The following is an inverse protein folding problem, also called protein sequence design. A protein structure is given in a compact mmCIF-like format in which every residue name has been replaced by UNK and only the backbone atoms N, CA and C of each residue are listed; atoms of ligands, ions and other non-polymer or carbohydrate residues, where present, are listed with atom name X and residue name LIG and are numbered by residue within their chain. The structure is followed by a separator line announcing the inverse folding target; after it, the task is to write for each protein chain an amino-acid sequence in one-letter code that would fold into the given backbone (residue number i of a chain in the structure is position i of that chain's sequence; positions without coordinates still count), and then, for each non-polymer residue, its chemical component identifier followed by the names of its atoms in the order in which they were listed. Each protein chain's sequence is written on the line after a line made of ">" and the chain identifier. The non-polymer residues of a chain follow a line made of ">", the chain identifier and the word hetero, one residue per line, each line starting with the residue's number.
data_IF_402779982773
#
_entry.id   IF_402779982773
#
_cell.length_a   1.000
_cell.length_b   1.000
_cell.length_c   1.000
_cell.angle_alpha   90.00
_cell.angle_beta   90.00
_cell.angle_gamma   90.00
#
_symmetry.space_group_name_H-M   'P 1'
#
loop_
_entity.id
_entity.type
_entity.pdbx_description
1 polymer ?
#
# COMPACT_ATOMS: atom_id res chain seq x y z
N UNK A 1 38.81 25.64 6.15
CA UNK A 1 38.69 25.32 4.74
C UNK A 1 38.17 23.81 5.18
N UNK A 2 37.12 23.25 4.85
CA UNK A 2 36.75 21.70 5.30
C UNK A 2 37.47 21.28 3.94
N UNK A 3 38.29 20.13 3.75
CA UNK A 3 38.37 19.29 2.79
C UNK A 3 37.02 18.76 2.60
N UNK A 4 36.49 18.96 1.45
CA UNK A 4 35.50 18.50 0.62
C UNK A 4 35.42 17.11 -0.04
N UNK A 5 36.73 16.73 0.18
CA UNK A 5 37.23 15.25 0.10
C UNK A 5 36.73 14.20 0.87
N UNK A 6 36.85 15.05 2.15
CA UNK A 6 36.39 14.07 3.39
C UNK A 6 35.31 13.97 3.53
N UNK A 7 34.75 15.01 3.39
CA UNK A 7 32.86 15.14 3.66
C UNK A 7 32.69 14.37 2.57
N UNK A 8 32.92 14.48 1.72
CA UNK A 8 31.99 13.36 0.46
C UNK A 8 32.25 11.80 1.26
N UNK A 9 33.49 11.63 1.39
CA UNK A 9 33.37 10.10 2.27
C UNK A 9 33.10 9.61 3.00
N UNK A 10 32.39 10.53 4.10
CA UNK A 10 32.05 10.52 5.10
C UNK A 10 30.40 10.28 4.91
N UNK A 11 29.62 11.36 3.84
CA UNK A 11 28.27 11.13 3.49
C UNK A 11 27.92 9.67 2.81
N UNK A 12 29.17 8.99 2.07
CA UNK A 12 28.70 7.84 1.76
C UNK A 12 28.36 6.63 2.83
N UNK A 13 29.35 6.50 3.71
CA UNK A 13 28.88 6.00 4.75
C UNK A 13 27.82 6.09 5.47
N UNK A 14 26.86 6.91 5.23
CA UNK A 14 25.54 6.84 5.86
C UNK A 14 24.65 6.47 4.78
N UNK A 15 24.94 6.38 3.33
CA UNK A 15 24.20 5.43 2.49
C UNK A 15 23.46 4.12 3.06
N UNK A 16 24.31 3.11 4.24
CA UNK A 16 23.21 1.68 4.47
C UNK A 16 22.00 2.33 5.56
N UNK A 17 22.41 3.14 6.08
CA UNK A 17 21.43 3.96 7.51
C UNK A 17 20.39 4.49 7.20
N UNK A 18 20.95 5.55 5.46
CA UNK A 18 19.39 5.68 5.09
C UNK A 18 18.34 4.57 4.38
N UNK A 19 19.36 3.76 4.14
CA UNK A 19 18.67 2.52 3.23
C UNK A 19 17.62 1.42 4.86
N UNK A 20 18.54 1.62 5.45
CA UNK A 20 17.38 0.98 6.65
C UNK A 20 16.26 1.91 7.45
N UNK A 21 16.39 2.92 7.41
CA UNK A 21 15.36 4.35 7.36
C UNK A 21 14.12 3.95 6.34
N UNK A 22 14.60 4.12 5.22
CA UNK A 22 13.98 4.18 4.29
C UNK A 22 13.12 2.56 4.19
N UNK A 23 13.60 1.87 3.86
CA UNK A 23 13.44 0.49 4.23
C UNK A 23 12.06 0.23 5.42
N UNK A 24 12.04 0.61 6.58
CA UNK A 24 11.35 1.14 7.56
C UNK A 24 10.39 1.54 7.53
N UNK A 25 10.51 2.63 7.01
CA UNK A 25 9.40 3.69 6.45
C UNK A 25 8.62 2.80 5.20
N UNK A 26 8.95 2.38 4.06
CA UNK A 26 8.31 1.78 3.42
C UNK A 26 7.51 0.41 4.09
N UNK A 27 8.12 -0.48 4.84
CA UNK A 27 7.37 -1.14 5.51
C UNK A 27 5.84 -0.89 6.38
N UNK A 28 6.45 0.40 7.48
CA UNK A 28 5.11 0.96 7.79
C UNK A 28 3.79 1.76 6.78
N UNK A 29 4.45 2.49 5.16
CA UNK A 29 3.51 2.80 4.72
C UNK A 29 2.91 1.28 3.84
N UNK A 30 3.32 0.20 3.76
CA UNK A 30 3.24 -1.02 3.02
C UNK A 30 1.79 -1.51 4.11
N UNK A 31 2.25 -1.50 5.90
CA UNK A 31 1.34 -1.87 6.61
C UNK A 31 -0.16 -1.14 6.84
N UNK A 32 -0.06 0.18 6.35
CA UNK A 32 -0.89 0.90 6.54
C UNK A 32 -1.96 0.73 5.00
N UNK A 33 -1.33 0.23 4.14
CA UNK A 33 -1.82 -0.01 3.20
C UNK A 33 -2.47 1.43 1.93
N UNK A 34 -1.47 2.09 2.38
CA UNK A 34 -1.54 3.09 1.38
C UNK A 34 -1.02 3.32 -0.06
N UNK A 35 -0.56 1.90 -0.48
CA UNK A 35 -0.42 1.72 -2.10
C UNK A 35 -1.61 0.68 -2.31
N UNK A 36 -2.63 0.45 -1.67
CA UNK A 36 -4.00 -0.82 -1.60
C UNK A 36 -4.93 0.14 -2.50
N UNK A 37 -5.07 -0.01 -3.84
CA UNK A 37 -6.18 0.69 -4.85
C UNK A 37 -7.52 0.63 -4.28
N UNK A 38 -8.00 1.53 -5.08
CA UNK A 38 -9.06 1.41 -4.99
C UNK A 38 -9.69 0.79 -5.86
N UNK A 39 -10.95 -0.38 -6.14
CA UNK A 39 -11.19 -1.04 -6.82
C UNK A 39 -12.88 -0.76 -7.25
N UNK A 40 -13.04 -0.39 -8.67
CA UNK A 40 -14.49 -0.45 -9.32
C UNK A 40 -15.54 -1.51 -8.80
N UNK A 41 -16.74 -1.36 -7.80
CA UNK A 41 -17.26 -2.73 -7.96
C UNK A 41 -18.18 -2.51 -8.52
N UNK A 42 -18.68 -1.25 -9.29
CA UNK A 42 -20.03 -0.66 -10.04
C UNK A 42 -21.52 -0.28 -9.62
N UNK A 43 -22.36 -1.13 -9.96
CA UNK A 43 -24.06 -0.86 -9.70
C UNK A 43 -24.62 -2.02 -10.09
N UNK A 44 -25.85 -2.83 -9.57
CA UNK A 44 -26.76 -3.64 -9.53
C UNK A 44 -27.85 -3.23 -11.13
N UNK A 45 -26.74 -2.63 -11.76
CA UNK A 45 -27.77 -1.69 -12.97
C UNK A 45 -28.54 -0.50 -13.03
N UNK A 46 -29.28 -0.51 -11.70
CA UNK A 46 -28.96 0.86 -11.44
C UNK A 46 -28.20 1.84 -10.30
N UNK A 47 -28.52 3.52 -10.65
CA UNK A 47 -27.40 4.26 -9.75
C UNK A 47 -27.59 3.68 -8.04
N UNK A 48 -26.99 3.60 -7.20
CA UNK A 48 -26.54 3.19 -5.54
C UNK A 48 -26.78 4.69 -5.40
N UNK A 49 -28.27 4.99 -4.77
CA UNK A 49 -28.25 5.94 -4.07
C UNK A 49 -27.35 6.18 -2.42
N UNK A 50 -27.65 5.18 -1.93
CA UNK A 50 -27.29 4.74 -0.19
C UNK A 50 -26.32 3.60 -0.10
N UNK A 51 -25.31 3.56 0.79
CA UNK A 51 -25.17 2.53 1.52
C UNK A 51 -25.94 2.25 2.33
N UNK A 52 -26.57 1.06 3.01
CA UNK A 52 -27.30 0.43 4.09
C UNK A 52 -26.61 0.16 5.47
N UNK A 53 -25.08 -0.74 5.01
CA UNK A 53 -24.91 -1.24 5.74
C UNK A 53 -24.06 -2.58 5.38
N UNK A 54 -23.49 -3.22 6.08
CA UNK A 54 -22.73 -4.62 5.96
C UNK A 54 -23.60 -5.50 7.20
N UNK A 55 -24.13 -6.55 6.42
CA UNK A 55 -24.40 -7.91 7.04
C UNK A 55 -23.43 -9.33 7.43
N UNK A 56 -23.49 -10.17 7.89
CA UNK A 56 -22.83 -11.15 8.60
C UNK A 56 -21.29 -11.00 7.98
N UNK A 57 -20.93 -9.48 8.22
CA UNK A 57 -19.21 -9.23 8.08
C UNK A 57 -18.98 -9.45 6.12
N UNK A 58 -19.55 -9.81 5.38
CA UNK A 58 -19.38 -10.92 4.19
C UNK A 58 -20.40 -9.75 2.97
N UNK A 59 -21.16 -9.01 3.61
CA UNK A 59 -22.11 -8.83 2.72
C UNK A 59 -22.57 -7.34 2.94
N UNK A 60 -22.05 -6.99 1.50
CA UNK A 60 -22.69 -5.36 1.84
C UNK A 60 -24.13 -4.81 1.02
N UNK A 61 -24.75 -4.07 1.85
CA UNK A 61 -25.99 -3.87 1.14
C UNK A 61 -26.22 -2.66 1.11
N UNK A 62 -26.92 -2.32 0.03
CA UNK A 62 -26.96 -0.76 -0.79
C UNK A 62 -28.90 -0.45 -1.20
N UNK A 63 -29.13 0.81 -1.07
CA UNK A 63 -30.22 0.73 -1.72
C UNK A 63 -30.14 1.64 -3.17
N UNK A 64 -30.68 1.12 -4.07
CA UNK A 64 -30.78 1.57 -5.68
C UNK A 64 -32.01 3.23 -5.52
N UNK A 65 -31.52 3.52 -6.36
CA UNK A 65 -32.39 5.36 -6.24
C UNK A 65 -33.98 4.71 -6.87
N UNK A 66 -34.34 3.49 -7.45
CA UNK A 66 -35.88 2.77 -7.33
C UNK A 66 -36.08 2.73 -6.25
N UNK A 67 -35.56 2.69 -4.80
CA UNK A 67 -35.91 2.21 -4.08
C UNK A 67 -35.36 0.50 -3.60
N UNK A 68 -35.23 -0.40 -4.57
CA UNK A 68 -34.75 -1.37 -4.41
C UNK A 68 -33.08 -1.72 -3.74
N UNK A 69 -33.63 -2.21 -3.09
CA UNK A 69 -31.95 -2.87 -2.02
C UNK A 69 -31.57 -4.55 -3.02
N UNK A 70 -30.74 -3.95 -2.61
CA UNK A 70 -29.57 -4.90 -3.10
C UNK A 70 -28.86 -5.52 -2.02
N UNK A 71 -27.90 -6.59 -2.47
CA UNK A 71 -26.64 -6.89 -1.76
C UNK A 71 -25.62 -7.46 -2.74
N UNK A 72 -24.67 -7.14 -2.30
CA UNK A 72 -23.14 -8.03 -2.98
C UNK A 72 -22.32 -8.90 -1.97
N UNK A 73 -21.53 -10.10 -1.94
CA UNK A 73 -20.88 -10.45 -1.15
C UNK A 73 -19.69 -10.59 -1.62
N UNK A 74 -18.82 -10.48 -0.79
CA UNK A 74 -17.49 -9.95 -1.07
C UNK A 74 -16.59 -10.89 -0.03
N UNK A 75 -15.52 -11.51 -0.91
CA UNK A 75 -14.82 -12.76 0.24
C UNK A 75 -13.14 -12.29 0.47
N UNK A 76 -13.09 -12.78 1.92
CA UNK A 76 -12.22 -11.98 2.78
C UNK A 76 -11.28 -13.08 3.04
N UNK A 77 -10.98 -13.97 1.59
CA UNK A 77 -9.72 -14.98 1.67
C UNK A 77 -8.64 -15.02 1.63
N UNK A 78 -7.88 -13.45 2.19
CA UNK A 78 -6.46 -13.50 2.50
C UNK A 78 -5.42 -12.49 1.64
N UNK A 79 -6.47 -12.63 -0.01
CA UNK A 79 -5.78 -11.96 -1.09
C UNK A 79 -6.66 -11.02 -1.14
N UNK A 80 -5.56 -9.98 -1.98
CA UNK A 80 -6.65 -8.39 -2.38
C UNK A 80 -6.85 -8.60 -4.04
N UNK A 81 -8.39 -9.94 -3.77
CA UNK A 81 -9.09 -9.88 -4.54
C UNK A 81 -10.47 -9.65 -5.27
N UNK A 82 -11.53 -8.60 -5.24
CA UNK A 82 -12.56 -8.90 -5.88
C UNK A 82 -12.99 -10.56 -6.56
N UNK A 83 -13.72 -11.10 -6.18
CA UNK A 83 -14.57 -12.01 -6.56
C UNK A 83 -14.64 -12.02 -8.11
N UNK A 84 -13.77 -13.32 -8.79
CA UNK A 84 -13.99 -13.21 -10.27
C UNK A 84 -15.41 -12.55 -10.93
N UNK A 85 -16.28 -12.93 -10.26
CA UNK A 85 -17.62 -12.44 -10.59
C UNK A 85 -18.35 -11.61 -9.57
N UNK A 86 -18.67 -10.35 -9.87
CA UNK A 86 -19.44 -9.55 -8.77
C UNK A 86 -21.05 -9.81 -8.97
N UNK A 87 -21.61 -10.05 -8.31
CA UNK A 87 -23.05 -11.00 -8.50
C UNK A 87 -23.98 -10.20 -7.71
N UNK A 88 -24.66 -9.11 -7.98
CA UNK A 88 -25.77 -7.92 -7.04
C UNK A 88 -26.87 -9.21 -7.03
N UNK A 89 -27.20 -9.06 -5.43
CA UNK A 89 -28.69 -9.90 -5.14
C UNK A 89 -30.08 -9.11 -4.67
N UNK A 90 -31.22 -9.40 -5.52
CA UNK A 90 -31.75 -8.42 -4.90
C UNK A 90 -32.27 -8.86 -3.43
N UNK A 91 -32.88 -7.94 -2.79
CA UNK A 91 -32.91 -8.36 -0.93
C UNK A 91 -34.45 -8.03 -0.83
N UNK A 92 -34.77 -8.51 0.29
CA UNK A 92 -36.57 -7.98 0.62
C UNK A 92 -36.20 -6.50 1.66
N UNK A 93 -36.59 -5.87 1.39
CA UNK A 93 -36.45 -4.56 2.09
C UNK A 93 -36.63 -4.69 3.47
N UNK A 94 -37.92 -6.03 4.16
CA UNK A 94 -38.32 -6.02 5.43
C UNK A 94 -37.12 -7.39 6.63
N UNK A 95 -36.12 -7.32 5.34
CA UNK A 95 -35.21 -8.06 6.14
C UNK A 95 -33.87 -7.38 6.17
N UNK A 96 -33.44 -6.19 5.77
CA UNK A 96 -32.75 -5.35 6.12
C UNK A 96 -32.81 -4.34 7.76
N UNK A 97 -32.04 -5.19 8.44
CA UNK A 97 -31.89 -5.08 9.72
C UNK A 97 -30.58 -3.72 9.74
N UNK A 98 -30.61 -2.37 9.87
CA UNK A 98 -30.04 -0.98 9.52
C UNK A 98 -28.69 -1.58 10.96
N UNK A 99 -27.72 -2.24 9.71
CA UNK A 99 -26.59 -3.20 10.36
C UNK A 99 -25.42 -1.85 10.46
N UNK A 100 -24.72 -1.85 11.42
CA UNK A 100 -23.61 -1.43 12.22
C UNK A 100 -23.13 0.03 10.97
N UNK A 101 -23.82 1.09 10.84
CA UNK A 101 -23.36 2.22 10.38
C UNK A 101 -22.32 2.62 11.69
N UNK A 102 -21.33 2.37 11.67
CA UNK A 102 -20.18 3.15 12.59
C UNK A 102 -19.72 4.41 11.61
N UNK A 103 -20.36 5.66 11.70
CA UNK A 103 -20.16 6.71 11.47
C UNK A 103 -18.45 7.00 11.90
N UNK A 104 -17.70 7.08 10.81
CA UNK A 104 -16.19 7.55 11.16
C UNK A 104 -15.51 8.32 9.87
N UNK A 105 -15.39 9.41 10.46
CA UNK A 105 -14.76 10.48 9.62
C UNK A 105 -13.59 10.59 10.81
N UNK A 106 -12.26 11.05 10.36
CA UNK A 106 -11.19 10.86 11.16
C UNK A 106 -10.33 10.08 11.71
N UNK A 107 -10.13 8.97 10.53
CA UNK A 107 -8.56 8.49 10.18
C UNK A 107 -8.47 7.90 9.11
N UNK A 108 -7.95 9.05 8.09
CA UNK A 108 -7.25 8.54 6.65
C UNK A 108 -5.78 7.66 6.72
N UNK A 109 -5.77 6.56 6.86
CA UNK A 109 -4.54 5.91 6.85
C UNK A 109 -4.73 5.46 5.27
N UNK A 110 -5.44 6.11 4.20
CA UNK A 110 -5.43 5.52 2.75
C UNK A 110 -5.15 6.68 2.24
N UNK A 111 -4.42 6.38 0.69
CA UNK A 111 -4.82 7.49 -0.38
C UNK A 111 -6.20 7.70 -0.29
N UNK A 112 -6.49 9.03 -0.81
CA UNK A 112 -7.94 9.93 -0.71
C UNK A 112 -8.07 8.76 -2.19
N UNK A 113 -9.20 8.32 -2.35
CA UNK A 113 -9.99 7.87 -3.58
C UNK A 113 -9.73 9.31 -4.87
N UNK A 114 -9.76 8.54 -6.05
CA UNK A 114 -9.33 9.70 -7.17
C UNK A 114 -10.92 10.08 -7.56
N UNK A 115 -11.82 10.09 -6.94
CA UNK A 115 -13.14 10.54 -7.04
C UNK A 115 -14.31 11.39 -6.10
N UNK A 116 -15.10 11.55 -6.37
CA UNK A 116 -15.68 12.24 -5.01
C UNK A 116 -16.71 11.04 -4.26
N UNK A 117 -16.55 11.57 -3.33
CA UNK A 117 -17.25 10.68 -2.49
C UNK A 117 -18.56 11.31 -1.58
N UNK A 118 -19.72 10.54 -2.20
CA UNK A 118 -20.82 10.92 -1.88
C UNK A 118 -20.60 10.09 -0.17
N UNK A 119 -20.46 8.60 -0.21
CA UNK A 119 -21.07 8.08 1.29
C UNK A 119 -19.69 7.63 1.35
N UNK A 120 -19.10 7.01 2.56
CA UNK A 120 -17.69 5.95 2.78
C UNK A 120 -18.45 5.28 3.83
N UNK A 121 -18.06 3.99 4.41
CA UNK A 121 -18.15 2.82 4.84
C UNK A 121 -17.26 2.31 5.36
N UNK A 122 -16.32 2.14 6.92
CA UNK A 122 -15.50 1.21 6.74
C UNK A 122 -15.72 -0.02 8.24
N UNK A 123 -14.97 -1.46 7.64
CA UNK A 123 -15.21 -2.31 8.34
C UNK A 123 -13.74 -2.73 8.96
N UNK A 124 -13.56 -3.24 9.88
CA UNK A 124 -12.79 -3.89 10.47
C UNK A 124 -12.92 -5.27 10.74
N UNK A 125 -12.55 -6.08 10.32
CA UNK A 125 -12.61 -7.70 10.19
C UNK A 125 -11.75 -8.51 10.72
N UNK A 126 -11.51 -9.65 11.95
CA UNK A 126 -10.57 -10.08 12.36
C UNK A 126 -10.49 -11.52 11.38
N UNK A 127 -9.73 -12.28 11.23
CA UNK A 127 -9.18 -13.32 10.30
C UNK A 127 -8.94 -14.18 11.50
N UNK A 128 -9.74 -15.32 10.96
CA UNK A 128 -10.25 -16.87 12.23
C UNK A 128 -8.44 -17.41 11.95
N UNK A 129 -7.42 -17.05 11.64
CA UNK A 129 -5.98 -17.43 11.67
C UNK A 129 -5.29 -16.22 11.88
N UNK A 130 -5.04 -15.63 13.03
CA UNK A 130 -3.60 -13.70 13.30
C UNK A 130 -4.28 -13.49 12.06
N UNK A 131 -4.79 -12.61 12.26
CA UNK A 131 -4.68 -11.28 11.23
C UNK A 131 -5.98 -10.39 11.56
N UNK A 132 -5.78 -8.93 11.19
CA UNK A 132 -6.61 -8.17 11.07
C UNK A 132 -6.90 -7.65 9.39
N UNK A 133 -8.20 -6.89 9.07
CA UNK A 133 -8.40 -6.94 7.29
C UNK A 133 -8.71 -5.54 7.52
N UNK A 134 -9.01 -4.62 7.20
CA UNK A 134 -9.68 -3.54 6.47
C UNK A 134 -10.33 -3.14 5.31
N UNK A 135 -11.80 -3.30 5.29
CA UNK A 135 -12.47 -2.92 4.24
C UNK A 135 -12.63 -1.76 4.30
N UNK A 136 -13.38 -0.88 2.93
CA UNK A 136 -13.86 0.49 2.66
C UNK A 136 -14.35 0.47 2.06
N UNK A 137 -15.96 1.03 2.06
CA UNK A 137 -17.03 1.34 0.84
C UNK A 137 -16.98 2.83 0.32
N UNK A 138 -16.77 2.85 -0.91
CA UNK A 138 -16.89 4.41 -1.15
C UNK A 138 -17.89 4.18 -2.31
N UNK A 139 -18.93 5.19 -1.89
CA UNK A 139 -19.67 5.62 -2.90
C UNK A 139 -19.50 6.75 -3.67
N UNK A 140 -19.82 7.07 -5.28
CA UNK A 140 -19.57 8.12 -5.68
C UNK A 140 -20.49 8.74 -6.14
N UNK A 141 -20.58 9.99 -6.82
CA UNK A 141 -21.80 10.81 -6.94
C UNK A 141 -22.80 9.83 -8.20
N UNK A 142 -21.54 9.05 -9.47
CA UNK A 142 -22.41 8.92 -10.26
C UNK A 142 -23.03 7.44 -10.15
N UNK A 143 -23.14 6.53 -8.44
CA UNK A 143 -23.93 5.98 -7.83
C UNK A 143 -22.90 4.98 -7.93
N UNK A 144 -22.02 4.88 -8.50
CA UNK A 144 -20.84 3.15 -8.19
C UNK A 144 -20.43 3.03 -6.75
N UNK A 145 -20.25 1.92 -6.94
CA UNK A 145 -19.64 1.30 -5.69
C UNK A 145 -18.18 1.30 -6.08
N UNK A 146 -17.21 1.45 -4.61
CA UNK A 146 -16.33 0.97 -4.36
C UNK A 146 -15.87 0.52 -3.78
N UNK A 147 -14.56 -0.73 -3.55
CA UNK A 147 -14.16 -1.32 -2.77
C UNK A 147 -12.37 -1.04 -2.52
N UNK A 148 -12.22 -0.69 -1.19
CA UNK A 148 -10.83 -0.55 -1.12
C UNK A 148 -10.31 -1.66 0.09
N UNK A 149 -9.45 -2.71 0.08
CA UNK A 149 -9.45 -3.09 0.99
C UNK A 149 -7.85 -3.90 1.12
N UNK A 150 -7.20 -3.80 2.52
CA UNK A 150 -6.14 -4.05 3.03
C UNK A 150 -5.81 -5.72 4.08
N UNK A 151 -5.09 -6.28 3.69
CA UNK A 151 -4.63 -7.16 4.77
C UNK A 151 -3.69 -7.06 5.76
N UNK A 152 -4.27 -7.01 6.80
CA UNK A 152 -2.82 -7.28 7.75
C UNK A 152 -2.40 -8.21 8.32
N UNK A 153 -1.93 -9.04 7.49
CA UNK A 153 -1.62 -10.09 7.90
C UNK A 153 -1.22 -10.23 8.91
N UNK A 154 -0.65 -11.70 9.59
CA UNK A 154 0.04 -12.31 11.45
C UNK A 154 1.59 -12.32 10.81
N UNK A 155 1.89 -11.78 9.40
CA UNK A 155 3.58 -11.61 9.36
C UNK A 155 4.01 -10.15 9.32
N UNK A 156 3.11 -9.72 10.37
CA UNK A 156 3.61 -7.72 10.54
C UNK A 156 5.16 -7.92 10.96
N UNK A 157 5.76 -8.73 12.21
CA UNK A 157 6.74 -8.81 12.46
C UNK A 157 8.20 -9.16 11.45
N UNK A 158 7.34 -9.81 10.48
CA UNK A 158 8.41 -10.16 9.68
C UNK A 158 8.99 -9.38 8.45
N UNK A 159 7.86 -8.20 7.50
CA UNK A 159 7.78 -7.52 7.00
C UNK A 159 8.60 -6.40 7.63
N UNK A 160 8.62 -5.98 8.93
CA UNK A 160 9.06 -5.05 9.57
C UNK A 160 10.46 -5.29 10.14
N UNK A 161 11.47 -6.32 9.58
CA UNK A 161 12.28 -7.09 9.83
C UNK A 161 13.06 -6.81 8.43
N UNK A 162 12.57 -7.29 7.93
CA UNK A 162 13.25 -7.99 6.21
C UNK A 162 13.67 -6.02 5.59
N UNK A 163 12.35 -5.98 5.38
CA UNK A 163 12.49 -4.13 4.84
C UNK A 163 13.50 -3.47 4.82
N UNK A 164 13.70 -3.00 6.42
CA UNK A 164 14.58 -2.27 6.99
C UNK A 164 16.16 -2.96 6.66
N UNK A 165 16.04 -4.64 6.22
CA UNK A 165 17.08 -5.26 6.07
C UNK A 165 17.58 -5.53 4.43
N UNK A 166 16.47 -5.57 3.34
CA UNK A 166 16.75 -5.22 2.28
C UNK A 166 17.23 -3.71 1.68
N UNK A 167 17.02 -2.64 2.59
CA UNK A 167 17.66 -1.39 2.83
C UNK A 167 18.48 -1.08 3.03
N UNK A 168 19.09 -1.30 3.88
CA UNK A 168 20.71 -1.81 4.10
C UNK A 168 21.39 -2.45 3.40
N UNK A 169 21.12 -3.58 2.62
CA UNK A 169 22.03 -4.13 1.87
C UNK A 169 22.28 -3.15 0.49
N UNK A 170 20.96 -2.73 -0.05
CA UNK A 170 21.18 -1.90 -0.94
C UNK A 170 21.94 -0.90 -0.57
N UNK A 171 21.60 -0.20 0.59
CA UNK A 171 22.47 0.92 0.90
C UNK A 171 24.35 0.26 1.08
N UNK A 172 24.27 -0.54 1.45
CA UNK A 172 25.83 -1.33 1.12
C UNK A 172 26.55 -1.48 -0.33
N UNK A 173 25.66 -2.26 -0.89
CA UNK A 173 25.90 -2.11 -2.17
C UNK A 173 26.13 -1.01 -3.19
N UNK A 174 25.77 -0.22 -2.81
CA UNK A 174 26.18 1.40 -3.45
C UNK A 174 27.34 1.81 -2.99
N UNK A 175 27.42 1.69 -1.90
CA UNK A 175 29.05 1.84 -1.12
C UNK A 175 29.79 1.36 -1.67
N UNK A 176 29.82 -0.37 -2.48
CA UNK A 176 30.76 -0.76 -2.24
C UNK A 176 30.90 -0.57 -4.32
N UNK A 177 29.83 -0.24 -4.59
CA UNK A 177 30.11 0.16 -6.60
C UNK A 177 30.55 1.70 -5.93
N UNK A 178 30.60 2.57 -5.30
CA UNK A 178 31.47 3.63 -5.42
C UNK A 178 32.42 3.44 -5.50
N UNK A 179 32.87 2.83 -4.01
CA UNK A 179 34.29 2.49 -3.77
C UNK A 179 35.17 2.32 -4.66
N UNK A 180 34.60 0.52 -5.57
CA UNK A 180 34.93 0.09 -6.55
C UNK A 180 35.49 0.99 -8.15
N UNK A 181 34.46 1.57 -8.16
CA UNK A 181 35.01 2.90 -9.47
C UNK A 181 35.49 4.04 -8.79
N UNK A 182 36.08 4.27 -7.70
CA UNK A 182 36.87 5.07 -7.53
C UNK A 182 38.20 4.93 -7.24
N UNK A 183 38.40 3.30 -6.53
CA UNK A 183 39.75 2.50 -6.56
C UNK A 183 40.06 2.79 -7.91
N UNK A 184 39.34 1.74 -8.89
CA UNK A 184 39.30 1.62 -10.48
C UNK A 184 40.63 2.68 -10.62
N UNK A 185 39.99 4.07 -11.13
CA UNK A 185 40.41 5.69 -11.37
C UNK A 185 41.94 5.89 -10.57
N UNK A 186 41.44 5.26 -9.90
CA UNK A 186 42.75 5.65 -8.66
C UNK A 186 44.15 4.54 -9.32
N UNK A 187 43.49 3.58 -9.85
CA UNK A 187 44.92 2.39 -10.28
C UNK A 187 45.36 3.31 -11.97
N UNK A 188 43.98 3.48 -12.25
CA UNK A 188 44.02 3.86 -13.80
C UNK A 188 45.19 5.07 -14.05
N UNK A 189 45.15 6.09 -13.03
CA UNK A 189 45.54 7.62 -12.26
C UNK A 189 47.38 7.20 -12.67
N UNK A 190 47.46 6.00 -11.55
CA UNK A 190 48.86 5.48 -11.11
C UNK A 190 49.71 4.81 -11.94
N UNK A 191 48.61 4.28 -13.13
CA UNK A 191 49.38 3.37 -14.50
C UNK A 191 49.84 4.36 -15.51
N UNK A 192 49.17 5.14 -15.74
CA UNK A 192 49.21 6.63 -16.76
C UNK A 192 50.43 7.42 -16.08
N UNK A 193 50.41 7.77 -14.39
CA UNK A 193 51.67 8.16 -14.07
C UNK A 193 53.22 7.55 -14.50
N UNK A 194 53.20 6.35 -13.97
CA UNK A 194 53.97 5.27 -14.39
C UNK A 194 54.57 5.31 -15.30
N UNK A 195 54.12 4.99 -16.26
CA UNK A 195 54.08 4.99 -18.09
C UNK A 195 54.83 6.21 -18.49
N UNK A 196 54.52 7.16 -18.17
CA UNK A 196 55.08 9.00 -18.18
C UNK A 196 56.18 9.09 -17.56
N UNK A 197 56.76 7.97 -16.25
CA UNK A 197 58.14 8.07 -15.83
C UNK A 197 58.95 7.49 -16.35
N UNK A 198 58.69 6.03 -16.84
CA UNK A 198 59.58 5.13 -17.29
C UNK A 198 59.94 5.32 -18.99
N UNK A 199 59.36 6.46 -19.43
CA UNK A 199 59.76 6.91 -20.95
C UNK A 199 58.69 5.59 -21.91
N UNK A 200 57.87 5.21 -21.79
CA UNK A 200 57.09 4.68 -22.75
C UNK A 200 56.14 5.48 -23.23
N UNK A 201 56.26 6.47 -22.68
CA UNK A 201 55.04 7.71 -23.72
C UNK A 201 55.92 9.00 -23.80
#
# INVERSE_FOLDING_TARGET
>A
MINLKRFLWSGLLLLPLLGLLTGYAYAHIFFNGIFAPWHLVGKPGKNIERIIGIRDVEKIIVAAESGDVYSLEFMHQGEVALPSQLLWEAERADMVDSAYSKDWGEDFRTLPPPFSVKQLIMLEYVYKVEGRGEVKFALDDDGNLWMWNHAIAGLTGLVYFFHPVIGLMVGLVVVLVVFGINWLKRIGALQFFRAKHFGFL
#
